data_IF_281651640629
#
_entry.id   IF_281651640629
#
_cell.length_a   1.000
_cell.length_b   1.000
_cell.length_c   1.000
_cell.angle_alpha   90.00
_cell.angle_beta   90.00
_cell.angle_gamma   90.00
#
_symmetry.space_group_name_H-M   'P 1'
#
loop_
_entity.id
_entity.type
_entity.pdbx_description
1 polymer ?
#
# COMPACT_ATOMS: atom_id res chain seq x y z
N UNK A 1 -28.04 5.40 -5.60
CA UNK A 1 -28.18 7.02 -6.24
C UNK A 1 -27.13 7.63 -6.27
N UNK A 2 -26.92 8.64 -5.51
CA UNK A 2 -25.60 9.41 -5.00
C UNK A 2 -24.40 9.11 -4.71
N UNK A 3 -24.34 7.76 -4.56
CA UNK A 3 -23.13 6.71 -4.13
C UNK A 3 -22.68 6.15 -5.52
N UNK A 4 -23.84 5.79 -6.28
CA UNK A 4 -23.73 4.75 -7.64
C UNK A 4 -23.01 5.77 -8.40
N UNK A 5 -23.88 7.25 -8.52
CA UNK A 5 -23.26 8.20 -9.23
C UNK A 5 -21.84 8.92 -9.11
N UNK A 6 -21.63 8.98 -8.15
CA UNK A 6 -20.26 9.37 -7.58
C UNK A 6 -18.74 8.05 -8.23
N UNK A 7 -19.40 6.95 -7.66
CA UNK A 7 -18.67 5.76 -8.21
C UNK A 7 -18.50 6.03 -9.41
N UNK A 8 -19.53 6.12 -10.23
CA UNK A 8 -19.52 6.08 -12.21
C UNK A 8 -18.35 7.27 -12.54
N UNK A 9 -18.65 8.37 -11.75
CA UNK A 9 -17.74 9.71 -11.94
C UNK A 9 -16.02 9.22 -11.54
N UNK A 10 -16.08 8.75 -10.84
CA UNK A 10 -14.80 8.32 -9.82
C UNK A 10 -14.11 7.29 -10.98
N UNK A 11 -14.90 6.31 -11.54
CA UNK A 11 -14.30 5.28 -12.16
C UNK A 11 -13.81 5.80 -13.76
N UNK A 12 -14.45 7.01 -13.95
CA UNK A 12 -13.91 7.67 -14.96
C UNK A 12 -12.90 8.84 -14.80
N UNK A 13 -12.83 9.56 -14.04
CA UNK A 13 -11.93 10.55 -13.21
C UNK A 13 -10.35 9.69 -13.23
N UNK A 14 -10.28 8.79 -12.40
CA UNK A 14 -9.39 7.98 -12.02
C UNK A 14 -8.42 7.01 -13.08
N UNK A 15 -9.36 6.65 -14.34
CA UNK A 15 -8.91 6.58 -15.51
C UNK A 15 -8.13 7.11 -16.62
N UNK A 16 -8.33 8.57 -16.43
CA UNK A 16 -7.39 9.49 -17.42
C UNK A 16 -5.77 9.79 -16.98
N UNK A 17 -5.37 10.23 -17.82
CA UNK A 17 -3.83 10.62 -17.40
C UNK A 17 -3.79 11.46 -16.34
N UNK A 18 -2.86 11.73 -15.14
CA UNK A 18 -2.54 12.34 -14.25
C UNK A 18 -2.40 13.94 -13.72
N UNK A 19 -2.11 13.99 -15.47
CA UNK A 19 -2.24 15.70 -15.26
C UNK A 19 -3.99 16.30 -16.25
N UNK A 20 -4.56 15.37 -16.34
CA UNK A 20 -5.99 15.94 -16.93
C UNK A 20 -6.96 15.83 -15.86
N UNK A 21 -6.85 15.08 -14.88
CA UNK A 21 -7.86 14.35 -13.28
C UNK A 21 -8.18 15.79 -13.04
N UNK A 22 -7.48 16.76 -12.78
CA UNK A 22 -7.69 17.85 -12.01
C UNK A 22 -8.48 19.11 -13.03
N UNK A 23 -8.20 18.83 -14.32
CA UNK A 23 -9.05 19.57 -15.26
C UNK A 23 -10.45 18.98 -14.97
N UNK A 24 -10.93 17.70 -15.65
CA UNK A 24 -11.69 16.78 -15.46
C UNK A 24 -12.52 16.97 -14.37
N UNK A 25 -12.15 17.02 -13.10
CA UNK A 25 -12.83 16.37 -12.16
C UNK A 25 -13.42 17.65 -11.70
N UNK A 26 -13.32 18.87 -12.50
CA UNK A 26 -13.52 20.35 -12.04
C UNK A 26 -14.90 20.29 -12.63
N UNK A 27 -14.86 19.98 -14.30
CA UNK A 27 -15.72 19.77 -15.16
C UNK A 27 -16.58 19.04 -14.57
N UNK A 28 -16.51 17.76 -13.90
CA UNK A 28 -17.78 16.74 -13.37
C UNK A 28 -18.44 17.56 -12.10
N UNK A 29 -17.65 18.38 -11.16
CA UNK A 29 -18.33 19.02 -10.23
C UNK A 29 -19.57 20.48 -10.80
N UNK A 30 -19.20 20.99 -11.84
CA UNK A 30 -19.44 22.29 -12.31
C UNK A 30 -20.73 21.54 -13.07
N UNK A 31 -20.37 20.72 -13.82
CA UNK A 31 -21.78 19.58 -14.50
C UNK A 31 -22.46 19.59 -13.93
N UNK A 32 -22.22 18.50 -12.46
CA UNK A 32 -23.33 18.15 -11.49
C UNK A 32 -23.77 18.97 -10.66
N UNK A 33 -23.50 20.50 -10.48
CA UNK A 33 -23.95 21.86 -10.12
C UNK A 33 -25.27 22.30 -10.89
N UNK A 34 -24.56 21.89 -12.25
CA UNK A 34 -25.87 22.52 -13.75
C UNK A 34 -27.02 22.28 -13.71
N UNK A 35 -26.60 20.36 -12.79
CA UNK A 35 -27.66 19.36 -13.31
C UNK A 35 -28.73 19.83 -11.86
N UNK A 36 -28.10 20.64 -10.54
CA UNK A 36 -29.13 20.77 -8.87
C UNK A 36 -28.54 19.94 -8.33
N UNK A 37 -27.34 18.59 -8.65
CA UNK A 37 -27.06 17.50 -7.55
C UNK A 37 -25.67 18.44 -6.82
N UNK A 38 -26.07 19.36 -5.83
CA UNK A 38 -25.28 20.00 -5.11
C UNK A 38 -24.16 19.28 -4.02
N UNK A 39 -24.88 18.02 -3.66
CA UNK A 39 -24.22 17.26 -2.79
C UNK A 39 -23.08 16.15 -3.73
N UNK A 40 -23.63 16.00 -4.80
CA UNK A 40 -22.68 14.72 -5.59
C UNK A 40 -21.54 15.82 -6.02
N UNK A 41 -21.77 17.45 -6.76
CA UNK A 41 -20.73 18.04 -6.79
C UNK A 41 -19.68 18.53 -6.36
N UNK A 42 -19.99 18.60 -4.50
CA UNK A 42 -19.38 18.36 -3.24
C UNK A 42 -18.47 17.43 -3.20
N UNK A 43 -18.61 16.23 -3.45
CA UNK A 43 -18.36 14.68 -3.40
C UNK A 43 -17.06 14.61 -4.48
N UNK A 44 -17.69 15.11 -5.62
CA UNK A 44 -16.44 15.04 -6.56
C UNK A 44 -15.64 16.03 -6.51
N UNK A 45 -15.57 16.98 -6.12
CA UNK A 45 -14.62 18.13 -5.68
C UNK A 45 -14.07 17.86 -4.74
N UNK A 46 -14.29 17.07 -3.94
CA UNK A 46 -13.62 16.57 -2.70
C UNK A 46 -12.31 15.17 -2.92
N UNK A 47 -12.97 14.67 -3.86
CA UNK A 47 -11.67 13.63 -4.47
C UNK A 47 -10.72 14.03 -4.83
N UNK A 48 -9.49 13.47 -4.18
CA UNK A 48 -8.06 13.77 -4.36
C UNK A 48 -7.33 13.31 -5.38
N UNK A 49 -6.88 13.88 -5.47
CA UNK A 49 -5.99 13.71 -6.64
C UNK A 49 -4.73 12.19 -6.34
N UNK A 50 -4.82 11.41 -7.43
CA UNK A 50 -4.03 9.93 -6.98
C UNK A 50 -2.38 10.39 -6.71
N UNK A 51 -1.72 9.52 -6.24
CA UNK A 51 -0.65 9.43 -6.02
C UNK A 51 0.02 8.62 -7.74
N UNK A 52 1.14 8.93 -7.91
CA UNK A 52 2.02 8.54 -9.08
C UNK A 52 1.66 6.83 -8.82
N UNK A 53 2.05 6.71 -7.92
CA UNK A 53 1.89 4.40 -7.38
C UNK A 53 0.60 4.35 -7.59
N UNK A 54 -0.03 5.17 -6.84
CA UNK A 54 -1.81 4.63 -7.40
C UNK A 54 -2.47 4.73 -8.68
N UNK A 55 -2.27 6.05 -9.59
CA UNK A 55 -2.12 6.38 -10.40
C UNK A 55 -1.89 5.10 -11.75
N UNK A 56 -0.69 4.28 -11.35
CA UNK A 56 -0.09 3.33 -11.99
C UNK A 56 -0.87 1.89 -11.93
N UNK A 57 -1.26 1.67 -10.57
CA UNK A 57 -2.03 0.48 -10.00
C UNK A 57 -3.51 0.95 -10.24
N UNK A 58 -4.32 1.45 -10.67
CA UNK A 58 -5.17 2.25 -11.33
C UNK A 58 -5.32 1.87 -12.39
N UNK A 59 -4.67 2.28 -13.27
CA UNK A 59 -4.46 1.85 -14.43
C UNK A 59 -4.08 0.37 -14.94
N UNK A 60 -3.63 -0.57 -13.92
CA UNK A 60 -3.19 -1.66 -14.33
C UNK A 60 -4.39 -2.41 -13.91
N UNK A 61 -5.28 -2.40 -13.25
CA UNK A 61 -6.79 -3.00 -13.02
C UNK A 61 -7.33 -2.56 -14.22
N UNK A 62 -7.47 -1.39 -15.06
CA UNK A 62 -8.63 -1.21 -16.21
C UNK A 62 -7.95 -2.30 -17.37
N UNK A 63 -6.45 -1.72 -17.09
CA UNK A 63 -5.94 -2.36 -18.59
C UNK A 63 -5.88 -4.17 -18.51
N UNK A 64 -5.39 -4.38 -17.51
CA UNK A 64 -5.17 -5.91 -17.12
C UNK A 64 -5.75 -6.02 -15.77
N UNK A 65 -7.07 -6.52 -16.15
CA UNK A 65 -8.73 -6.89 -15.21
C UNK A 65 -7.90 -8.37 -14.64
N UNK A 66 -7.80 -9.09 -15.30
CA UNK A 66 -7.32 -10.62 -15.47
C UNK A 66 -6.18 -10.86 -14.66
N UNK A 67 -5.03 -10.25 -14.67
CA UNK A 67 -4.04 -10.09 -13.90
C UNK A 67 -3.96 -9.85 -12.66
N UNK A 68 -4.88 -8.68 -12.31
CA UNK A 68 -4.94 -8.28 -10.82
C UNK A 68 -6.30 -9.21 -10.29
N UNK A 69 -6.84 -9.42 -10.60
CA UNK A 69 -8.14 -10.71 -10.50
C UNK A 69 -7.05 -12.24 -9.86
N UNK A 70 -6.13 -12.66 -10.58
CA UNK A 70 -5.47 -13.61 -10.36
C UNK A 70 -4.72 -13.36 -9.27
N UNK A 71 -3.78 -12.29 -9.29
CA UNK A 71 -3.14 -11.49 -7.64
C UNK A 71 -4.29 -11.62 -6.72
N UNK A 72 -5.44 -11.05 -6.74
CA UNK A 72 -6.39 -11.32 -5.81
C UNK A 72 -6.58 -12.48 -5.09
N UNK A 73 -6.93 -13.56 -6.18
CA UNK A 73 -7.22 -14.67 -5.65
C UNK A 73 -6.27 -15.79 -5.05
N UNK A 74 -4.76 -15.42 -5.46
CA UNK A 74 -3.94 -16.03 -4.52
C UNK A 74 -3.73 -15.02 -3.56
N UNK A 75 -4.36 -14.32 -3.09
CA UNK A 75 -4.34 -13.36 -1.97
C UNK A 75 -5.21 -14.01 -0.77
N UNK A 76 -6.68 -14.75 -1.40
CA UNK A 76 -7.56 -15.36 -0.92
C UNK A 76 -7.37 -16.94 -0.21
N UNK A 77 -6.27 -17.15 -1.58
CA UNK A 77 -5.84 -18.50 -1.20
C UNK A 77 -4.88 -18.65 0.09
N UNK A 78 -3.86 -17.88 -0.43
CA UNK A 78 -2.85 -17.54 0.54
C UNK A 78 -3.72 -17.28 2.14
N UNK A 79 -4.66 -16.66 2.40
CA UNK A 79 -5.06 -16.12 4.18
C UNK A 79 -6.47 -17.61 4.14
N UNK A 80 -6.39 -18.41 3.11
CA UNK A 80 -6.86 -19.15 3.49
C UNK A 80 -6.19 -20.74 3.61
N UNK A 81 -5.27 -20.92 3.39
CA UNK A 81 -4.02 -21.87 3.45
C UNK A 81 -3.52 -21.58 5.00
N UNK A 82 -3.35 -20.32 5.23
CA UNK A 82 -3.00 -19.37 6.54
C UNK A 82 -4.35 -20.27 7.83
N UNK A 83 -5.47 -19.90 7.58
CA UNK A 83 -6.30 -19.89 8.60
C UNK A 83 -6.39 -21.59 8.87
N UNK A 84 -6.21 -22.83 7.83
CA UNK A 84 -6.12 -23.96 7.56
C UNK A 84 -4.51 -24.65 8.59
N UNK A 85 -3.88 -23.49 8.92
CA UNK A 85 -2.12 -23.83 8.65
C UNK A 85 -1.43 -25.12 8.30
N UNK A 86 -2.30 -24.79 6.83
CA UNK A 86 -1.26 -25.75 5.69
C UNK A 86 -0.28 -25.10 5.17
N UNK A 87 1.04 -25.74 6.22
CA UNK A 87 2.92 -25.15 5.66
C UNK A 87 3.23 -25.72 3.97
N UNK A 88 2.39 -26.84 3.93
CA UNK A 88 3.24 -27.05 2.32
C UNK A 88 2.15 -25.96 1.57
N UNK A 89 0.63 -25.79 1.76
CA UNK A 89 0.27 -24.69 0.49
C UNK A 89 1.22 -23.74 0.82
N UNK A 90 0.87 -22.98 2.02
CA UNK A 90 1.71 -21.84 2.53
C UNK A 90 3.28 -21.37 1.58
N UNK A 91 3.71 -22.51 1.55
CA UNK A 91 5.16 -22.35 0.71
C UNK A 91 5.33 -22.62 -0.42
N UNK A 92 3.86 -23.29 -1.08
CA UNK A 92 3.82 -23.28 -2.36
C UNK A 92 3.02 -21.75 -3.01
N UNK A 93 1.94 -21.32 -2.67
CA UNK A 93 1.92 -19.99 -2.94
C UNK A 93 3.01 -18.60 -2.43
N UNK A 94 3.56 -18.84 -1.73
CA UNK A 94 4.51 -18.25 -1.03
C UNK A 94 5.51 -17.84 -2.33
N UNK A 95 5.48 -18.70 -3.00
CA UNK A 95 6.57 -19.16 -4.57
C UNK A 95 5.77 -18.50 -5.36
N UNK A 96 4.73 -18.80 -5.71
CA UNK A 96 3.66 -18.08 -6.54
C UNK A 96 3.86 -16.24 -6.44
N UNK A 97 3.21 -16.27 -5.26
CA UNK A 97 3.39 -14.79 -4.84
C UNK A 97 4.87 -14.15 -5.54
N UNK A 98 6.07 -15.09 -4.85
CA UNK A 98 7.85 -14.24 -5.55
C UNK A 98 7.79 -13.83 -6.98
N UNK A 99 6.85 -14.54 -7.97
CA UNK A 99 6.80 -14.38 -9.17
C UNK A 99 5.77 -13.64 -9.62
N UNK A 100 4.99 -13.99 -8.98
CA UNK A 100 4.03 -13.09 -10.23
C UNK A 100 3.36 -11.59 -9.69
N UNK A 101 3.91 -10.99 -8.31
CA UNK A 101 4.32 -9.58 -7.91
C UNK A 101 5.32 -9.16 -8.61
N UNK A 102 6.33 -9.32 -8.58
CA UNK A 102 7.61 -8.73 -9.23
C UNK A 102 7.12 -8.61 -10.83
N UNK A 103 6.43 -9.81 -11.00
CA UNK A 103 6.24 -9.40 -12.74
C UNK A 103 5.05 -8.44 -13.21
N UNK A 104 3.95 -8.37 -12.53
CA UNK A 104 3.03 -7.12 -12.19
C UNK A 104 3.32 -5.95 -12.33
N UNK A 105 4.62 -5.81 -11.25
CA UNK A 105 4.59 -4.08 -10.87
C UNK A 105 5.41 -4.34 -12.20
N UNK A 106 6.66 -4.57 -12.73
CA UNK A 106 6.62 -4.91 -14.19
C UNK A 106 5.92 -4.07 -15.83
N UNK A 107 5.19 -5.44 -15.59
CA UNK A 107 4.03 -4.62 -16.68
C UNK A 107 3.09 -3.34 -16.65
N UNK A 108 2.85 -3.01 -15.11
CA UNK A 108 2.39 -1.25 -14.62
C UNK A 108 3.84 -0.54 -14.62
N UNK A 109 4.96 -1.23 -14.86
CA UNK A 109 5.90 -0.24 -15.44
C UNK A 109 6.12 0.14 -17.07
N UNK A 110 5.51 -0.52 -17.95
CA UNK A 110 5.36 -0.48 -19.03
C UNK A 110 4.37 -0.32 -19.50
N UNK A 111 2.83 -0.20 -18.91
CA UNK A 111 1.96 0.41 -18.83
C UNK A 111 2.07 1.84 -18.64
N UNK A 112 2.51 2.40 -17.78
CA UNK A 112 2.92 3.59 -17.14
C UNK A 112 3.56 4.33 -18.43
N UNK A 113 4.88 3.62 -18.58
CA UNK A 113 5.32 4.69 -20.24
C UNK A 113 4.37 4.82 -21.20
N UNK A 114 4.01 3.45 -21.61
CA UNK A 114 2.90 3.56 -23.02
C UNK A 114 2.15 4.64 -22.89
N UNK A 115 1.31 4.95 -21.32
CA UNK A 115 0.84 6.27 -21.47
C UNK A 115 1.61 7.54 -21.19
N UNK A 116 3.02 7.85 -21.56
CA UNK A 116 3.48 8.60 -21.35
C UNK A 116 4.11 9.67 -19.85
N UNK A 117 3.72 8.28 -18.31
CA UNK A 117 4.54 8.75 -17.43
C UNK A 117 5.60 7.78 -17.27
N UNK A 118 6.96 8.17 -17.12
CA UNK A 118 7.98 7.12 -16.47
C UNK A 118 8.30 7.03 -15.20
N UNK A 119 8.04 5.88 -14.68
CA UNK A 119 8.29 5.35 -13.56
C UNK A 119 9.42 5.47 -12.65
N UNK A 120 9.98 5.99 -11.95
CA UNK A 120 11.35 5.86 -11.32
C UNK A 120 11.37 4.53 -10.30
N UNK A 121 12.36 3.73 -10.16
CA UNK A 121 12.47 2.56 -9.03
C UNK A 121 11.80 2.43 -7.82
N UNK A 122 12.30 3.97 -6.53
CA UNK A 122 11.73 4.22 -5.89
C UNK A 122 9.63 3.90 -6.03
N UNK A 123 9.18 4.57 -7.13
CA UNK A 123 7.62 4.46 -7.35
C UNK A 123 7.56 2.89 -7.84
N UNK A 124 8.15 2.06 -8.21
CA UNK A 124 8.31 0.90 -8.84
C UNK A 124 8.02 0.06 -7.48
N UNK A 125 8.61 0.10 -6.56
CA UNK A 125 8.61 -0.56 -5.10
C UNK A 125 7.85 -0.26 -4.55
N UNK A 126 6.67 1.20 -4.55
CA UNK A 126 5.53 1.49 -3.94
C UNK A 126 4.54 0.47 -4.57
N UNK A 127 4.67 0.61 -5.95
CA UNK A 127 3.91 -0.22 -6.80
C UNK A 127 3.90 -1.98 -6.27
N UNK A 128 5.08 -2.25 -6.07
CA UNK A 128 5.42 -3.32 -5.63
C UNK A 128 4.28 -3.57 -4.17
N UNK A 129 4.84 -2.98 -3.29
CA UNK A 129 4.16 -2.84 -2.26
C UNK A 129 2.83 -2.72 -1.99
N UNK A 130 2.29 -2.20 -2.47
CA UNK A 130 0.94 -1.92 -3.10
C UNK A 130 0.04 -3.53 -3.28
N UNK A 131 0.67 -4.04 -4.15
CA UNK A 131 0.80 -5.50 -4.57
C UNK A 131 0.69 -6.19 -3.52
N UNK A 132 1.47 -6.02 -2.98
CA UNK A 132 2.00 -7.14 -2.14
C UNK A 132 0.68 -6.72 -0.90
N UNK A 133 0.76 -5.73 -0.24
CA UNK A 133 -0.53 -5.34 0.60
C UNK A 133 -1.81 -6.17 -0.18
N UNK A 134 -1.91 -6.02 -0.42
CA UNK A 134 -3.80 -6.35 -1.08
C UNK A 134 -3.45 -7.80 -1.00
N UNK A 135 -2.71 -8.65 -1.16
CA UNK A 135 -2.49 -10.22 -0.86
C UNK A 135 -2.68 -10.46 0.40
N UNK A 136 -2.19 -9.44 1.33
CA UNK A 136 -2.39 -9.49 3.04
C UNK A 136 -3.66 -9.63 3.50
N UNK A 137 -4.41 -8.78 3.22
CA UNK A 137 -5.68 -8.20 3.51
C UNK A 137 -6.83 -8.60 2.27
N UNK A 138 -7.98 -8.83 2.31
CA UNK A 138 -9.23 -8.59 1.89
C UNK A 138 -9.52 -7.14 1.79
N UNK A 139 -9.81 -6.36 2.46
CA UNK A 139 -9.98 -5.32 2.77
C UNK A 139 -9.05 -4.39 1.51
N UNK A 140 -7.52 -4.70 1.84
CA UNK A 140 -6.75 -3.77 0.62
C UNK A 140 -6.98 -4.52 -0.85
N UNK A 141 -6.78 -5.68 -1.20
CA UNK A 141 -7.80 -6.43 -2.00
C UNK A 141 -8.82 -5.83 -2.62
N UNK A 142 -9.54 -5.61 -1.94
CA UNK A 142 -11.27 -4.76 -2.72
C UNK A 142 -10.71 -3.04 -2.88
N UNK A 143 -10.01 -2.78 -2.43
CA UNK A 143 -9.17 -1.58 -2.40
C UNK A 143 -8.54 -1.05 -3.81
N UNK A 144 -7.47 -2.66 -4.26
CA UNK A 144 -6.77 -2.66 -5.55
C UNK A 144 -8.09 -2.72 -6.60
N UNK A 145 -8.92 -3.76 -6.31
CA UNK A 145 -9.96 -4.09 -7.44
C UNK A 145 -11.04 -2.59 -8.09
N UNK A 146 -11.06 -1.77 -7.09
CA UNK A 146 -11.72 -0.57 -7.04
C UNK A 146 -11.45 0.09 -8.19
N UNK A 147 -9.92 0.24 -8.28
CA UNK A 147 -8.91 0.70 -9.65
C UNK A 147 -9.13 2.20 -9.27
N UNK A 148 -9.57 2.68 -7.73
CA UNK A 148 -9.85 4.26 -7.31
C UNK A 148 -9.01 4.51 -6.22
N UNK A 149 -7.88 4.14 -6.04
CA UNK A 149 -6.59 4.19 -5.01
C UNK A 149 -6.17 5.54 -5.02
N UNK A 150 -6.20 6.21 -3.61
CA UNK A 150 -5.70 7.64 -4.00
C UNK A 150 -4.21 7.94 -3.29
N UNK A 151 -3.73 6.77 -2.69
CA UNK A 151 -2.41 6.69 -1.74
C UNK A 151 -1.91 4.77 -1.98
N UNK A 152 -0.38 5.10 -2.49
CA UNK A 152 0.13 3.42 -2.41
C UNK A 152 -0.06 3.10 -0.64
N UNK A 153 -0.46 1.44 -0.97
CA UNK A 153 -0.68 0.58 0.28
C UNK A 153 0.76 0.57 0.80
N UNK A 154 0.90 0.38 1.77
CA UNK A 154 1.94 -0.31 2.92
C UNK A 154 1.09 -0.77 3.55
N UNK A 155 2.04 -2.08 3.79
CA UNK A 155 1.86 -3.35 5.03
C UNK A 155 3.25 -3.39 5.81
N UNK A 156 3.13 -2.44 6.34
CA UNK A 156 4.21 -2.61 7.68
C UNK A 156 3.66 -3.54 8.83
N UNK A 157 4.05 -4.78 9.33
CA UNK A 157 3.69 -5.51 10.39
C UNK A 157 3.26 -4.72 11.48
N UNK A 158 3.56 -3.99 11.55
CA UNK A 158 3.31 -3.27 13.41
C UNK A 158 3.15 -1.80 12.66
N UNK A 159 1.77 -1.19 13.38
CA UNK A 159 1.18 -0.01 12.78
C UNK A 159 -0.17 0.50 12.69
N UNK A 160 -0.80 0.70 13.08
CA UNK A 160 -2.57 1.55 12.56
C UNK A 160 -2.77 1.17 11.38
N UNK A 161 -3.16 0.32 11.34
CA UNK A 161 -3.78 0.28 9.23
C UNK A 161 -4.48 1.68 9.11
N UNK A 162 -4.53 2.22 8.27
CA UNK A 162 -5.40 3.41 7.25
C UNK A 162 -6.33 2.16 7.06
N UNK A 163 -8.20 2.98 7.67
CA UNK A 163 -9.20 2.57 7.35
C UNK A 163 -9.13 2.60 5.41
N UNK A 164 -10.24 1.00 5.17
CA UNK A 164 -10.55 1.61 3.91
C UNK A 164 -10.93 2.99 3.39
N UNK A 165 -11.71 3.92 4.10
CA UNK A 165 -12.12 4.89 3.36
C UNK A 165 -10.91 5.89 3.53
N UNK A 166 -9.62 5.52 3.61
CA UNK A 166 -9.15 6.76 3.77
C UNK A 166 -7.81 6.22 2.37
N UNK A 167 -8.08 4.75 2.16
CA UNK A 167 -7.56 4.52 0.69
C UNK A 167 -8.00 4.72 -0.86
N UNK A 168 -9.68 4.37 -0.77
CA UNK A 168 -10.42 4.82 -2.00
C UNK A 168 -10.90 5.55 -2.32
N UNK A 169 -10.96 6.42 -3.17
CA UNK A 169 -11.64 7.78 -3.37
C UNK A 169 -12.76 7.58 -3.32
N UNK A 170 -13.90 6.40 -3.81
CA UNK A 170 -15.35 6.22 -2.81
C UNK A 170 -15.37 4.75 -2.21
N UNK A 171 -15.52 4.61 -0.97
CA UNK A 171 -15.54 3.76 0.04
C UNK A 171 -16.78 2.96 -0.58
N UNK A 172 -17.11 1.85 -1.12
CA UNK A 172 -18.23 1.27 -0.74
C UNK A 172 -18.91 0.55 0.46
N UNK A 173 -20.56 0.77 0.49
CA UNK A 173 -20.91 0.82 1.92
C UNK A 173 -21.21 -0.77 1.96
N UNK A 174 -20.21 -1.36 2.56
CA UNK A 174 -20.21 -2.53 3.29
C UNK A 174 -20.87 -2.76 5.15
N UNK A 175 -21.56 -3.32 5.30
CA UNK A 175 -22.23 -3.03 6.74
C UNK A 175 -21.64 -3.16 8.10
N UNK A 176 -20.66 -1.87 8.72
CA UNK A 176 -20.99 -1.64 10.14
C UNK A 176 -20.32 -0.23 10.27
N UNK A 177 -21.05 0.56 11.04
CA UNK A 177 -20.61 1.38 11.92
C UNK A 177 -21.37 3.57 11.61
N UNK A 178 -21.65 3.60 12.50
CA UNK A 178 -22.37 5.39 12.17
C UNK A 178 -21.80 6.28 11.83
N UNK A 179 -22.62 7.24 10.41
CA UNK A 179 -22.11 8.32 10.48
C UNK A 179 -22.55 9.37 11.83
N UNK A 180 -21.76 10.22 11.55
CA UNK A 180 -22.17 11.95 12.80
C UNK A 180 -22.33 12.78 11.60
N UNK A 181 -23.50 13.09 12.27
CA UNK A 181 -24.02 14.69 11.09
C UNK A 181 -23.17 15.68 11.80
N UNK A 182 -23.44 16.57 10.83
CA UNK A 182 -23.12 18.20 11.65
C UNK A 182 -23.65 18.71 12.56
N UNK A 183 -23.50 19.56 13.70
CA UNK A 183 -24.15 20.91 14.47
C UNK A 183 -24.68 21.87 13.78
N UNK A 184 -25.39 22.75 13.77
CA UNK A 184 -25.96 23.93 13.59
C UNK A 184 -25.66 24.99 14.52
N UNK A 185 -25.38 25.98 12.98
CA UNK A 185 -24.81 27.61 13.60
C UNK A 185 -26.26 28.31 14.49
N UNK A 186 -25.45 28.71 15.49
CA UNK A 186 -26.46 30.32 15.78
C UNK A 186 -26.06 31.77 15.46
N UNK A 187 -26.84 32.37 15.90
CA UNK A 187 -26.85 34.07 14.91
C UNK A 187 -26.11 35.36 15.26
N UNK A 188 -26.18 35.85 14.82
CA UNK A 188 -25.06 37.26 14.84
C UNK A 188 -26.00 38.35 15.80
N UNK A 189 -25.15 39.32 16.47
CA UNK A 189 -25.56 40.37 17.25
C UNK A 189 -24.30 41.04 17.93
N UNK A 190 -23.97 42.03 17.60
CA UNK A 190 -23.84 43.86 18.11
C UNK A 190 -22.56 43.46 18.90
N UNK A 191 -21.53 44.71 17.99
CA UNK A 191 -20.53 46.00 18.68
C UNK A 191 -19.38 44.98 19.47
N UNK A 192 -17.90 45.55 18.89
CA UNK A 192 -17.47 46.83 18.77
C UNK A 192 -16.96 47.54 19.82
N UNK A 193 -15.72 46.89 19.98
CA UNK A 193 -14.87 47.70 21.23
C UNK A 193 -13.82 46.18 21.34
N UNK A 194 -14.07 45.31 20.77
CA UNK A 194 -13.22 44.19 21.77
C UNK A 194 -12.21 43.09 20.81
N UNK A 195 -12.10 43.69 19.51
CA UNK A 195 -11.32 43.27 18.26
C UNK A 195 -9.89 43.16 18.29
N UNK A 196 -9.19 43.98 19.23
CA UNK A 196 -7.53 43.84 19.77
C UNK A 196 -7.24 42.78 20.71
N UNK A 197 -8.12 42.94 21.54
CA UNK A 197 -7.84 41.83 22.93
C UNK A 197 -7.91 40.40 22.34
N UNK A 198 -9.00 39.90 21.13
CA UNK A 198 -9.74 39.18 20.58
C UNK A 198 -7.85 38.76 19.63
N UNK A 199 -7.86 40.03 18.76
CA UNK A 199 -6.75 39.24 18.03
C UNK A 199 -5.45 39.43 18.84
N UNK A 200 -5.01 39.40 19.73
CA UNK A 200 -4.01 39.27 21.13
C UNK A 200 -3.85 37.90 20.93
N UNK A 201 -5.24 37.31 21.55
CA UNK A 201 -5.41 36.14 22.45
C UNK A 201 -5.60 35.15 21.30
N UNK A 202 -5.91 35.31 19.86
CA UNK A 202 -5.72 34.52 18.83
C UNK A 202 -4.48 34.29 18.05
N UNK A 203 -3.86 35.41 18.41
CA UNK A 203 -2.22 35.00 17.68
C UNK A 203 -1.50 34.23 18.93
N UNK A 204 -1.86 34.47 19.85
CA UNK A 204 -1.05 33.66 21.04
C UNK A 204 -1.70 32.22 20.87
N UNK A 205 -2.44 31.71 21.12
CA UNK A 205 -3.23 30.61 20.53
C UNK A 205 -2.55 30.23 19.61
N UNK A 206 -2.61 30.86 18.61
CA UNK A 206 -1.82 30.18 17.15
C UNK A 206 -0.13 29.98 17.34
N UNK A 207 0.80 30.41 18.22
CA UNK A 207 1.84 30.36 18.80
C UNK A 207 1.96 29.22 19.13
N UNK A 208 1.40 29.33 20.38
CA UNK A 208 1.28 28.03 21.01
C UNK A 208 0.87 26.71 20.51
N UNK A 209 0.03 26.51 19.32
CA UNK A 209 -0.79 25.55 18.67
C UNK A 209 0.85 25.27 17.62
N UNK A 210 1.50 26.25 17.28
CA UNK A 210 2.61 26.07 15.98
C UNK A 210 3.49 25.09 17.18
N UNK A 211 3.94 26.06 18.58
CA UNK A 211 5.16 25.35 19.37
C UNK A 211 4.81 23.78 19.53
N UNK A 212 3.36 23.18 19.92
CA UNK A 212 2.89 21.82 20.16
C UNK A 212 3.12 21.26 19.23
N UNK A 213 2.64 21.89 17.68
CA UNK A 213 2.99 21.04 16.86
C UNK A 213 4.22 20.73 16.29
N UNK A 214 5.36 21.65 16.50
CA UNK A 214 6.68 21.32 16.31
C UNK A 214 7.40 20.75 17.45
N UNK A 215 7.40 20.63 18.50
CA UNK A 215 7.66 19.40 19.51
C UNK A 215 6.75 18.34 18.89
N UNK A 216 5.79 18.00 18.77
CA UNK A 216 5.11 16.91 18.46
C UNK A 216 5.76 15.94 16.81
N UNK A 217 6.40 17.06 16.13
CA UNK A 217 7.13 16.77 14.89
C UNK A 217 8.68 16.27 15.60
N UNK A 218 9.38 17.25 16.31
CA UNK A 218 10.37 16.25 16.84
C UNK A 218 10.23 15.07 17.66
N UNK A 219 9.71 14.77 18.32
CA UNK A 219 9.06 13.42 18.64
C UNK A 219 9.02 12.58 18.10
N UNK A 220 8.03 12.76 16.80
CA UNK A 220 7.99 11.83 15.59
C UNK A 220 9.62 11.58 15.23
N UNK A 221 10.37 12.61 14.68
CA UNK A 221 11.29 12.62 14.63
C UNK A 221 12.15 11.63 14.56
N UNK A 222 12.24 11.64 16.20
CA UNK A 222 13.22 11.15 17.30
C UNK A 222 12.76 9.51 17.12
N UNK A 223 11.45 9.31 17.83
CA UNK A 223 11.05 7.99 17.32
C UNK A 223 11.20 6.95 16.06
N UNK A 224 11.02 7.85 14.88
CA UNK A 224 11.52 7.54 13.63
C UNK A 224 13.11 7.03 13.53
N UNK A 225 13.49 7.73 13.90
CA UNK A 225 15.04 7.42 13.99
C UNK A 225 15.49 6.23 14.86
N UNK A 226 15.52 6.35 16.24
CA UNK A 226 15.37 5.17 16.89
C UNK A 226 15.05 3.69 15.91
N UNK A 227 13.42 3.98 15.63
CA UNK A 227 12.99 2.90 14.85
C UNK A 227 13.86 2.14 13.25
N UNK A 228 14.47 3.41 13.10
CA UNK A 228 15.37 2.83 11.86
C UNK A 228 17.15 2.46 12.64
N UNK A 229 17.62 2.79 13.48
CA UNK A 229 18.50 2.43 14.18
C UNK A 229 18.26 0.98 14.48
N UNK A 230 16.95 0.84 15.29
CA UNK A 230 16.66 -1.00 15.38
C UNK A 230 16.53 -1.58 14.80
N UNK A 231 16.11 -1.54 13.01
CA UNK A 231 16.28 -1.70 12.18
C UNK A 231 17.09 -2.02 11.05
N UNK A 232 18.11 -1.44 11.61
CA UNK A 232 19.38 -1.63 10.89
C UNK A 232 20.37 -2.56 11.74
N UNK A 233 20.06 -2.20 12.50
CA UNK A 233 20.81 -3.31 13.79
C UNK A 233 20.45 -4.50 13.45
N UNK A 234 19.05 -4.50 13.36
CA UNK A 234 18.58 -6.00 12.90
C UNK A 234 19.00 -6.50 11.47
N UNK A 235 19.49 -5.58 10.70
CA UNK A 235 19.75 -5.98 9.27
C UNK A 235 21.04 -6.96 9.47
N UNK A 236 22.01 -6.07 10.41
CA UNK A 236 23.24 -6.57 10.53
C UNK A 236 23.05 -8.04 11.22
N UNK A 237 22.30 -8.62 12.02
CA UNK A 237 22.38 -9.21 12.67
C UNK A 237 21.88 -10.39 12.09
N UNK A 238 20.76 -10.27 11.34
CA UNK A 238 20.35 -11.16 10.02
C UNK A 238 20.98 -11.57 9.36
N UNK A 239 22.02 -10.56 8.82
CA UNK A 239 22.94 -10.78 7.80
C UNK A 239 24.61 -11.67 8.24
N UNK A 240 24.83 -11.14 9.73
CA UNK A 240 25.44 -12.39 9.89
C UNK A 240 25.13 -13.56 10.76
N UNK A 241 24.37 -13.85 11.22
CA UNK A 241 23.23 -15.13 10.58
C UNK A 241 23.39 -15.52 9.41
N UNK A 242 23.10 -15.35 8.40
CA UNK A 242 23.03 -15.39 7.10
C UNK A 242 24.42 -15.99 6.45
N UNK A 243 25.37 -15.36 7.20
CA UNK A 243 26.87 -15.88 6.90
C UNK A 243 27.39 -16.91 7.45
N UNK A 244 27.00 -16.99 8.55
CA UNK A 244 27.00 -18.52 9.40
C UNK A 244 26.96 -19.50 9.12
N UNK A 245 25.34 -19.44 8.66
CA UNK A 245 24.79 -20.66 7.88
C UNK A 245 25.15 -21.14 6.34
N UNK A 246 25.90 -20.16 5.71
CA UNK A 246 26.41 -20.38 4.80
C UNK A 246 27.90 -21.02 4.97
N UNK A 247 28.50 -20.28 5.71
CA UNK A 247 29.57 -20.77 6.27
C UNK A 247 29.52 -22.74 6.65
N UNK A 248 28.71 -22.66 7.38
CA UNK A 248 27.94 -24.01 7.97
C UNK A 248 27.38 -25.39 6.88
N UNK A 249 26.93 -24.57 5.84
CA UNK A 249 26.46 -25.17 4.78
C UNK A 249 27.64 -25.94 3.64
N UNK A 250 28.92 -24.66 3.75
CA UNK A 250 29.94 -25.41 2.69
C UNK A 250 30.66 -26.11 3.77
N UNK A 251 30.52 -26.03 5.02
CA UNK A 251 30.98 -27.41 5.77
C UNK A 251 30.35 -28.52 5.25
N UNK A 252 29.09 -28.23 5.76
CA UNK A 252 28.84 -29.73 5.53
C UNK A 252 28.82 -30.28 3.94
N UNK A 253 28.73 -29.72 3.33
CA UNK A 253 28.89 -30.16 1.09
C UNK A 253 30.07 -30.64 1.74
N UNK A 254 31.67 -30.11 2.61
CA UNK A 254 32.75 -30.62 2.47
C UNK A 254 32.70 -32.05 3.07
N UNK A 255 31.98 -32.28 4.01
CA UNK A 255 32.26 -33.39 4.53
C UNK A 255 31.04 -34.75 3.96
N UNK A 256 29.60 -34.07 3.14
CA UNK A 256 29.26 -35.20 2.35
C UNK A 256 30.27 -35.52 0.94
N UNK A 257 30.95 -34.45 0.58
CA UNK A 257 32.34 -34.99 -1.00
C UNK A 257 33.59 -36.08 -0.45
N UNK A 258 34.00 -35.89 0.75
CA UNK A 258 34.65 -36.53 1.74
C UNK A 258 33.93 -38.16 2.09
N UNK A 259 32.77 -38.08 2.71
CA UNK A 259 32.10 -38.90 2.60
C UNK A 259 32.14 -40.15 1.74
N UNK A 260 31.41 -39.30 0.61
CA UNK A 260 31.38 -40.13 -0.39
C UNK A 260 32.44 -40.49 -1.43
N UNK A 261 33.42 -40.07 -0.89
CA UNK A 261 35.16 -40.79 -1.60
C UNK A 261 35.74 -41.45 -0.90
N UNK A 262 35.53 -41.72 0.57
CA UNK A 262 35.67 -42.90 1.74
C UNK A 262 34.64 -43.97 1.19
N UNK A 263 32.93 -43.89 0.91
CA UNK A 263 32.46 -44.69 0.45
C UNK A 263 32.88 -45.51 -1.00
N UNK A 264 33.30 -44.80 -2.05
CA UNK A 264 33.86 -44.99 -2.91
C UNK A 264 34.93 -45.79 -3.05
N UNK A 265 36.06 -45.74 -1.82
CA UNK A 265 37.51 -46.09 -1.53
C UNK A 265 37.20 -47.63 -0.59
N UNK A 266 36.30 -47.87 -0.07
CA UNK A 266 35.56 -49.15 0.56
C UNK A 266 35.08 -49.85 -0.60
N UNK A 267 33.97 -49.22 -1.31
CA UNK A 267 33.76 -50.46 -2.25
C UNK A 267 34.92 -50.89 -2.93
N UNK A 268 35.42 -50.24 -3.54
CA UNK A 268 37.03 -50.47 -4.37
C UNK A 268 37.54 -51.56 -3.54
N UNK A 269 37.63 -51.21 -2.44
CA UNK A 269 38.46 -52.62 -1.70
C UNK A 269 37.73 -53.81 -1.44
N UNK A 270 36.82 -53.79 -0.91
CA UNK A 270 35.69 -54.69 -1.31
C UNK A 270 35.86 -55.41 -2.48
N UNK A 271 35.60 -54.77 -3.54
CA UNK A 271 35.53 -55.57 -4.85
C UNK A 271 36.90 -56.23 -5.45
N UNK A 272 38.18 -55.95 -4.67
CA UNK A 272 39.96 -56.53 -4.70
C UNK A 272 39.43 -57.80 -4.01
N UNK A 273 39.26 -57.56 -2.91
CA UNK A 273 39.12 -58.83 -1.92
C UNK A 273 37.96 -59.99 -2.30
N UNK A 274 37.42 -59.64 -2.95
CA UNK A 274 36.07 -60.72 -3.90
C UNK A 274 36.59 -61.26 -4.72
N UNK A 275 37.77 -61.15 -5.78
CA UNK A 275 38.59 -61.96 -6.56
C UNK A 275 39.92 -62.93 -6.18
#
# INVERSE_FOLDING_TARGET
MAHDALNEVAAELYGLPAAEFTAARNAAAKAAKTAGERDLAASITALARPSTSAWVVNHLVRHHPADVEALLELGADMRAAEHARDADRIRSLSRERNLRVPALTRQARALSEELGQAVSDAVALEIESTLTAALATEDFGIAVRSGQLTKALVWAGFGEMPALATLVAVPSPSPKAPAKAPATAPPKGKKGDDVAAAEAAEAEAKAAEQQAAAERLERDRAEAAEAAEEAQARVEELTAVAADLTQQLDWARKQVIEAEKDAKAAARRVKVLSV
#
